data_IF_386206929514
#
_entry.id   IF_386206929514
#
_cell.length_a   1.000
_cell.length_b   1.000
_cell.length_c   1.000
_cell.angle_alpha   90.00
_cell.angle_beta   90.00
_cell.angle_gamma   90.00
#
_symmetry.space_group_name_H-M   'P 1'
#
loop_
_entity.id
_entity.type
_entity.pdbx_description
1 polymer ?
#
# COMPACT_ATOMS: atom_id res chain seq x y z
N UNK A 1 2.20 -14.30 -12.82
CA UNK A 1 2.09 -12.73 -12.37
C UNK A 1 3.50 -12.57 -12.26
N UNK A 2 3.79 -11.36 -13.08
CA UNK A 2 5.00 -10.99 -13.35
C UNK A 2 5.81 -10.32 -11.40
N UNK A 3 4.82 -9.76 -10.66
CA UNK A 3 5.38 -9.20 -9.52
C UNK A 3 4.49 -9.72 -7.87
N UNK A 4 4.71 -11.74 -7.74
CA UNK A 4 3.54 -12.11 -7.16
C UNK A 4 3.59 -11.29 -5.21
N UNK A 5 5.05 -10.86 -5.10
CA UNK A 5 4.90 -10.00 -3.58
C UNK A 5 4.12 -8.86 -3.19
N UNK A 6 4.17 -8.18 -4.52
CA UNK A 6 3.44 -6.99 -4.22
C UNK A 6 1.73 -6.96 -4.65
N UNK A 7 1.54 -8.26 -5.33
CA UNK A 7 0.23 -8.61 -5.32
C UNK A 7 -0.05 -8.89 -4.27
N UNK A 8 -0.05 -9.99 -3.34
CA UNK A 8 0.18 -10.80 -2.05
C UNK A 8 0.03 -9.31 -0.61
N UNK A 9 1.00 -8.44 -0.64
CA UNK A 9 0.77 -7.16 0.12
C UNK A 9 -0.86 -6.69 0.03
N UNK A 10 -0.95 -6.53 -1.64
CA UNK A 10 -1.99 -5.57 -2.14
C UNK A 10 -3.42 -6.33 -1.46
N UNK A 11 -3.45 -7.79 -0.98
CA UNK A 11 -4.32 -8.34 -0.81
C UNK A 11 -4.23 -8.46 0.92
N UNK A 12 -2.93 -8.07 1.16
CA UNK A 12 -3.22 -8.03 2.87
C UNK A 12 -3.80 -6.64 3.11
N UNK A 13 -3.61 -5.81 2.62
CA UNK A 13 -4.15 -4.34 2.81
C UNK A 13 -5.75 -4.38 2.29
N UNK A 14 -6.25 -5.31 1.32
CA UNK A 14 -7.65 -5.23 0.86
C UNK A 14 -8.29 -5.80 2.06
N UNK A 15 -7.34 -6.78 2.58
CA UNK A 15 -8.19 -7.55 4.00
C UNK A 15 -8.58 -6.10 5.30
N UNK A 16 -7.48 -5.68 5.27
CA UNK A 16 -7.71 -4.74 6.75
C UNK A 16 -8.03 -3.30 6.94
N UNK A 17 -8.16 -3.37 5.25
CA UNK A 17 -8.61 -1.45 4.99
C UNK A 17 -9.81 -1.35 4.31
N UNK A 18 -10.45 -0.26 3.67
CA UNK A 18 -11.44 -0.13 3.36
C UNK A 18 -10.82 0.98 1.51
N UNK A 19 -9.57 0.62 1.56
CA UNK A 19 -9.09 1.20 0.49
C UNK A 19 -9.62 0.72 -1.28
N UNK A 20 -9.55 1.59 -1.68
CA UNK A 20 -10.29 0.69 -3.33
C UNK A 20 -9.04 -0.15 -3.61
N UNK A 21 -9.34 -0.61 -5.06
CA UNK A 21 -8.27 -1.83 -6.10
C UNK A 21 -6.95 -0.84 -6.06
N UNK A 22 -7.39 0.34 -6.75
CA UNK A 22 -6.21 1.27 -7.27
C UNK A 22 -5.38 1.45 -5.80
N UNK A 23 -6.13 2.17 -5.07
CA UNK A 23 -4.91 2.99 -3.85
C UNK A 23 -4.19 1.18 -3.09
N UNK A 24 -4.41 0.07 -3.16
CA UNK A 24 -4.05 -0.59 -2.25
C UNK A 24 -3.11 -1.15 -2.99
N UNK A 25 -3.00 -0.91 -4.34
CA UNK A 25 -1.97 -1.94 -5.20
C UNK A 25 -0.65 -0.69 -5.51
N UNK A 26 -0.85 0.86 -5.23
CA UNK A 26 0.15 1.93 -4.99
C UNK A 26 0.53 1.48 -3.57
N UNK A 27 0.29 1.39 -3.21
CA UNK A 27 0.42 0.73 -1.53
C UNK A 27 1.45 0.03 -1.85
N UNK A 28 1.25 -1.40 -2.27
CA UNK A 28 1.68 -2.82 -2.31
C UNK A 28 3.10 -1.73 -2.96
N UNK A 29 2.96 -1.75 -4.24
CA UNK A 29 4.88 -1.07 -4.64
C UNK A 29 5.33 -0.08 -3.93
N UNK A 30 4.93 0.43 -3.62
CA UNK A 30 5.26 1.96 -3.05
C UNK A 30 5.94 1.19 -1.38
N UNK A 31 5.45 0.22 -0.81
CA UNK A 31 6.14 -0.74 0.12
C UNK A 31 7.14 -2.07 -0.15
N UNK A 32 6.44 -2.53 -1.05
CA UNK A 32 7.60 -3.85 -1.42
C UNK A 32 8.50 -3.25 -2.42
N UNK A 33 8.53 -2.42 -2.99
CA UNK A 33 9.51 -2.00 -4.39
C UNK A 33 9.84 -0.95 -3.93
N UNK A 34 9.60 -0.04 -2.86
CA UNK A 34 10.03 1.47 -2.81
C UNK A 34 9.70 2.38 -3.34
N UNK A 35 8.64 2.45 -4.38
CA UNK A 35 8.44 2.71 -5.78
C UNK A 35 7.78 4.61 -5.13
N UNK A 36 8.57 5.40 -5.84
CA UNK A 36 7.51 6.83 -5.05
C UNK A 36 6.58 6.72 -5.89
N UNK A 37 5.05 6.96 -4.92
CA UNK A 37 4.00 7.69 -5.26
C UNK A 37 3.56 8.67 -5.05
N UNK A 38 3.10 9.46 -5.96
CA UNK A 38 2.39 10.57 -5.63
C UNK A 38 1.23 11.02 -6.17
N UNK A 39 -0.11 11.32 -5.42
CA UNK A 39 -1.20 11.18 -4.89
C UNK A 39 -1.57 12.65 -4.57
N UNK A 40 -2.97 13.37 -5.01
CA UNK A 40 -3.22 14.28 -4.33
C UNK A 40 -4.66 13.65 -3.16
N UNK A 41 -4.50 11.92 -2.95
CA UNK A 41 -5.88 12.05 -2.07
C UNK A 41 -4.63 12.47 -0.83
N UNK A 42 -5.47 12.72 0.15
CA UNK A 42 -4.52 12.62 1.49
C UNK A 42 -4.73 11.62 2.49
N UNK A 43 -5.91 10.94 2.19
CA UNK A 43 -6.00 9.69 3.02
C UNK A 43 -4.99 8.10 2.04
N UNK A 44 -4.46 8.39 0.90
CA UNK A 44 -3.88 7.53 0.66
C UNK A 44 -2.49 7.61 0.86
N UNK A 45 -2.07 9.10 1.02
CA UNK A 45 -0.82 9.61 1.63
C UNK A 45 -0.73 9.21 2.90
N UNK A 46 -1.52 9.31 3.71
CA UNK A 46 -1.66 9.48 5.20
C UNK A 46 -1.37 7.78 5.09
N UNK A 47 -2.19 6.80 4.71
CA UNK A 47 -2.04 5.40 4.56
C UNK A 47 -0.47 5.18 4.83
N UNK A 48 0.21 5.77 3.36
CA UNK A 48 1.26 5.13 2.82
C UNK A 48 2.79 5.50 4.02
N UNK A 49 2.21 6.76 4.60
CA UNK A 49 3.00 7.32 6.07
C UNK A 49 3.16 6.26 7.01
N UNK A 50 2.32 5.45 7.60
CA UNK A 50 1.98 4.61 8.48
C UNK A 50 2.55 3.24 8.25
N UNK A 51 2.36 3.11 6.34
CA UNK A 51 2.80 1.38 6.20
C UNK A 51 4.05 1.26 6.25
N UNK A 52 4.88 2.39 6.26
CA UNK A 52 6.22 2.58 6.20
C UNK A 52 7.01 2.54 7.88
N UNK A 53 6.10 2.79 8.71
CA UNK A 53 6.26 2.79 10.37
C UNK A 53 6.76 0.99 10.79
N UNK A 54 7.84 1.08 10.90
CA UNK A 54 8.10 -0.73 11.24
C UNK A 54 7.96 -1.54 12.56
N UNK A 55 6.97 -0.70 13.42
CA UNK A 55 6.36 -1.13 14.13
C UNK A 55 4.75 -0.77 14.53
N UNK A 56 4.20 -0.06 13.30
CA UNK A 56 2.58 -0.03 13.42
C UNK A 56 1.81 -1.20 13.17
N UNK A 57 0.61 -1.06 13.67
CA UNK A 57 -0.25 -2.30 13.49
C UNK A 57 -0.91 -1.80 12.36
N UNK A 58 -1.29 -2.30 11.13
CA UNK A 58 -2.12 -1.91 10.28
C UNK A 58 -3.68 -2.10 10.12
#
# INVERSE_FOLDING_TARGET
MEKPEVFFKALEYFGNTSLDFVDILLCAYHTVEGQEVFSFDQKLIQFMQRANQPSAPI
#
